data_IF_314729404591
#
_entry.id   IF_314729404591
#
_cell.length_a   1.000
_cell.length_b   1.000
_cell.length_c   1.000
_cell.angle_alpha   90.00
_cell.angle_beta   90.00
_cell.angle_gamma   90.00
#
_symmetry.space_group_name_H-M   'P 1'
#
loop_
_entity.id
_entity.type
_entity.pdbx_description
1 polymer ?
#
# COMPACT_ATOMS: atom_id res chain seq x y z
N UNK A 1 13.73 17.79 81.96
CA UNK A 1 13.53 17.00 81.17
C UNK A 1 12.95 17.86 79.79
N UNK A 2 13.54 18.08 78.67
CA UNK A 2 13.85 18.28 77.24
C UNK A 2 13.17 17.42 76.50
N UNK A 3 12.02 16.92 76.07
CA UNK A 3 11.43 16.30 74.94
C UNK A 3 12.23 16.82 73.31
N UNK A 4 13.06 16.09 72.78
CA UNK A 4 13.29 16.66 71.50
C UNK A 4 12.42 15.78 70.26
N UNK A 5 11.45 16.25 69.40
CA UNK A 5 10.53 15.66 68.29
C UNK A 5 11.46 15.85 67.30
N UNK A 6 12.11 14.28 66.73
CA UNK A 6 12.53 14.22 65.36
C UNK A 6 11.42 13.94 64.35
N UNK A 7 11.50 14.89 63.38
CA UNK A 7 9.95 15.01 62.41
C UNK A 7 11.26 14.75 61.13
N UNK A 8 10.75 13.08 60.63
CA UNK A 8 11.34 12.55 59.74
C UNK A 8 10.57 13.13 58.48
N UNK A 9 10.89 13.52 57.78
CA UNK A 9 10.36 14.06 56.68
C UNK A 9 10.89 12.88 55.21
N UNK A 10 9.93 12.30 54.55
CA UNK A 10 9.94 11.50 53.86
C UNK A 10 9.57 12.37 52.52
N UNK A 11 10.66 11.63 51.91
CA UNK A 11 10.47 12.82 50.28
C UNK A 11 10.27 11.64 49.02
N UNK A 12 9.22 11.76 48.41
CA UNK A 12 8.75 10.66 47.70
C UNK A 12 9.45 11.02 46.44
N UNK A 13 10.51 10.43 46.38
CA UNK A 13 11.06 10.51 44.43
C UNK A 13 9.97 10.05 43.74
N UNK A 14 9.03 11.30 43.05
CA UNK A 14 8.77 10.07 41.75
C UNK A 14 9.34 10.11 40.78
N UNK A 15 9.62 9.27 40.35
CA UNK A 15 10.91 8.96 39.13
C UNK A 15 9.82 9.15 37.78
N UNK A 16 10.16 9.88 36.56
CA UNK A 16 9.53 10.68 35.51
C UNK A 16 9.12 9.00 34.78
N UNK A 17 8.21 8.41 34.91
CA UNK A 17 7.72 7.26 33.17
C UNK A 17 8.09 7.88 32.13
N UNK A 18 9.26 7.56 31.30
CA UNK A 18 8.83 7.41 30.33
C UNK A 18 8.23 6.63 29.62
N UNK A 19 7.37 7.30 28.65
CA UNK A 19 6.13 6.53 27.64
C UNK A 19 7.14 6.26 26.62
N UNK A 20 7.86 4.68 26.35
CA UNK A 20 8.14 4.65 25.46
C UNK A 20 7.16 4.09 24.34
N UNK A 21 6.62 5.33 23.41
CA UNK A 21 6.08 4.87 22.52
C UNK A 21 6.72 3.87 21.52
N UNK A 22 6.00 2.61 21.72
CA UNK A 22 6.17 1.38 21.16
C UNK A 22 6.20 1.93 19.59
N UNK A 23 7.39 1.66 19.00
CA UNK A 23 7.07 1.76 16.97
C UNK A 23 6.00 0.48 16.82
N UNK A 24 5.13 1.53 15.90
CA UNK A 24 3.83 0.70 15.38
C UNK A 24 4.68 -0.30 14.62
N UNK A 25 3.86 -1.37 14.38
CA UNK A 25 4.56 -2.35 14.32
C UNK A 25 4.03 -2.55 12.30
N UNK A 26 4.89 -2.69 11.58
CA UNK A 26 4.83 -3.06 9.95
C UNK A 26 3.62 -3.25 9.92
N UNK A 27 2.64 -2.73 8.47
CA UNK A 27 1.10 -3.76 8.05
C UNK A 27 2.20 -4.57 7.02
N UNK A 28 1.43 -5.48 6.70
CA UNK A 28 1.43 -6.27 5.65
C UNK A 28 0.21 -5.74 4.04
N UNK A 29 0.63 -5.95 2.55
CA UNK A 29 0.00 -5.57 2.28
C UNK A 29 -0.23 -6.92 1.00
N UNK A 30 -1.72 -7.29 0.46
CA UNK A 30 -1.60 -7.68 -0.22
C UNK A 30 -2.36 -6.70 -1.58
N UNK A 31 -1.25 -6.87 -2.53
CA UNK A 31 -1.68 -5.96 -3.91
C UNK A 31 -2.20 -7.25 -4.69
N UNK A 32 -3.44 -6.99 -5.22
CA UNK A 32 -3.98 -8.05 -6.45
C UNK A 32 -4.27 -7.48 -7.83
N UNK A 33 -3.60 -7.85 -8.81
CA UNK A 33 -4.28 -7.44 -9.85
C UNK A 33 -5.31 -8.31 -10.94
N UNK A 34 -6.25 -8.27 -10.97
CA UNK A 34 -6.68 -9.00 -11.99
C UNK A 34 -6.89 -8.31 -13.70
N UNK A 35 -5.71 -9.14 -14.27
CA UNK A 35 -5.39 -8.73 -15.71
C UNK A 35 -6.29 -9.11 -16.26
N UNK A 36 -7.14 -8.35 -17.02
CA UNK A 36 -8.12 -8.70 -17.83
C UNK A 36 -8.29 -9.38 -19.23
N UNK A 37 -7.19 -9.38 -19.93
CA UNK A 37 -7.27 -9.77 -21.19
C UNK A 37 -8.33 -8.82 -22.04
N UNK A 38 -8.06 -9.59 -23.38
CA UNK A 38 -9.12 -9.41 -24.52
C UNK A 38 -10.50 -10.02 -24.33
N UNK A 39 -10.54 -10.91 -23.19
CA UNK A 39 -11.92 -11.19 -22.95
C UNK A 39 -12.78 -11.08 -21.17
N UNK A 40 -11.72 -10.05 -20.53
CA UNK A 40 -11.87 -10.08 -19.50
C UNK A 40 -13.10 -8.99 -19.14
N UNK A 41 -14.56 -9.23 -17.93
CA UNK A 41 -15.38 -8.65 -17.75
C UNK A 41 -15.04 -7.73 -16.18
N UNK A 42 -14.31 -6.70 -16.58
CA UNK A 42 -14.37 -5.76 -15.16
C UNK A 42 -15.57 -5.48 -14.87
N UNK A 43 -16.31 -4.94 -15.00
CA UNK A 43 -18.13 -5.20 -14.73
C UNK A 43 -18.73 -6.03 -13.72
N UNK A 44 -18.13 -7.62 -14.29
CA UNK A 44 -18.12 -8.85 -13.31
C UNK A 44 -17.27 -8.53 -11.94
N UNK A 45 -16.28 -7.94 -12.37
CA UNK A 45 -15.32 -8.29 -10.75
C UNK A 45 -15.44 -6.99 -10.04
N UNK A 46 -15.49 -5.79 -10.83
CA UNK A 46 -16.62 -4.65 -9.48
C UNK A 46 -17.74 -5.12 -9.04
N UNK A 47 -18.73 -5.78 -9.75
CA UNK A 47 -19.57 -6.41 -8.73
C UNK A 47 -18.97 -7.37 -8.01
N UNK A 48 -18.38 -8.15 -7.81
CA UNK A 48 -18.32 -9.14 -6.92
C UNK A 48 -17.07 -8.44 -5.72
N UNK A 49 -16.37 -7.66 -6.16
CA UNK A 49 -15.56 -6.83 -4.97
C UNK A 49 -16.58 -5.74 -4.11
N UNK A 50 -17.30 -4.90 -4.89
CA UNK A 50 -18.61 -4.24 -4.31
C UNK A 50 -19.45 -4.65 -3.46
N UNK A 51 -19.72 -5.71 -3.74
CA UNK A 51 -21.52 -6.58 -3.54
C UNK A 51 -21.00 -7.63 -2.48
N UNK A 52 -19.17 -8.72 -2.73
CA UNK A 52 -19.14 -9.81 -1.83
C UNK A 52 -17.82 -9.04 -0.92
N UNK A 53 -16.30 -8.87 -1.60
CA UNK A 53 -15.25 -9.24 -0.98
C UNK A 53 -15.07 -8.05 0.27
N UNK A 54 -15.69 -6.53 -0.35
CA UNK A 54 -15.30 -5.67 0.44
C UNK A 54 -16.40 -5.79 1.59
N UNK A 55 -17.87 -6.10 1.23
CA UNK A 55 -18.68 -6.20 2.56
C UNK A 55 -18.19 -6.75 3.54
N UNK A 56 -17.62 -8.38 3.27
CA UNK A 56 -17.01 -9.87 3.97
C UNK A 56 -15.65 -9.23 4.76
N UNK A 57 -14.63 -8.40 4.15
CA UNK A 57 -13.96 -7.81 4.86
C UNK A 57 -13.78 -6.93 5.89
N UNK A 58 -14.79 -6.17 5.51
CA UNK A 58 -15.13 -5.41 6.94
C UNK A 58 -16.06 -5.76 7.89
N UNK A 59 -16.33 -7.07 7.54
CA UNK A 59 -16.48 -8.45 8.61
C UNK A 59 -15.77 -8.37 9.79
N UNK A 60 -14.77 -8.35 9.04
CA UNK A 60 -13.23 -9.47 9.19
C UNK A 60 -12.30 -7.59 9.63
N UNK A 61 -12.94 -6.73 9.88
CA UNK A 61 -12.19 -5.49 10.30
C UNK A 61 -10.69 -5.28 9.41
N UNK A 62 -11.38 -5.65 7.87
CA UNK A 62 -9.92 -5.64 7.41
C UNK A 62 -10.33 -4.07 6.63
N UNK A 63 -9.40 -3.29 6.08
CA UNK A 63 -9.33 -2.19 5.73
C UNK A 63 -8.77 -1.18 6.56
N UNK A 64 -8.09 0.18 5.56
CA UNK A 64 -9.01 0.30 4.24
C UNK A 64 -9.10 -0.02 3.09
N UNK A 65 -9.53 -0.42 2.01
CA UNK A 65 -9.61 -1.31 1.19
C UNK A 65 -9.34 -0.51 -0.41
N UNK A 66 -8.45 -0.25 -1.10
CA UNK A 66 -8.15 0.43 -2.03
C UNK A 66 -8.72 -0.62 -3.49
N UNK A 67 -9.07 -0.13 -4.22
CA UNK A 67 -9.78 -0.46 -5.52
C UNK A 67 -9.94 0.25 -6.87
N UNK A 68 -8.72 0.10 -8.12
CA UNK A 68 -7.94 1.16 -8.95
C UNK A 68 -8.61 0.26 -10.31
N UNK A 69 -9.34 1.16 -11.43
CA UNK A 69 -8.75 0.71 -12.50
C UNK A 69 -7.35 1.47 -13.38
N UNK A 70 -7.36 0.96 -14.36
CA UNK A 70 -6.50 2.22 -15.22
C UNK A 70 -7.09 3.18 -15.32
N UNK A 71 -6.57 4.58 -15.70
CA UNK A 71 -6.74 5.93 -16.31
C UNK A 71 -6.42 5.11 -17.73
N UNK A 72 -7.21 6.44 -18.22
CA UNK A 72 -7.23 6.70 -19.91
C UNK A 72 -5.57 7.23 -20.33
N UNK A 73 -4.71 7.59 -19.35
CA UNK A 73 -3.51 7.99 -19.43
C UNK A 73 -2.36 7.13 -18.93
N UNK A 74 -2.97 5.96 -18.69
CA UNK A 74 -2.53 4.37 -18.45
C UNK A 74 -1.32 4.14 -19.83
N UNK A 75 -0.24 3.87 -19.55
CA UNK A 75 0.34 2.99 -20.88
C UNK A 75 1.21 1.91 -20.51
N UNK A 76 0.49 1.74 -19.76
CA UNK A 76 1.26 0.18 -19.32
C UNK A 76 1.02 -1.00 -20.57
N UNK A 77 -0.04 -1.14 -21.02
CA UNK A 77 -0.40 -1.75 -22.21
C UNK A 77 -1.06 -3.26 -21.53
N UNK A 78 -2.01 -2.97 -20.56
CA UNK A 78 -2.13 -4.10 -20.05
C UNK A 78 -3.72 -3.22 -18.81
N UNK A 79 -5.14 -4.14 -19.26
CA UNK A 79 -6.03 -3.31 -18.51
C UNK A 79 -6.27 -4.39 -17.76
N UNK A 80 -6.41 -3.66 -16.36
CA UNK A 80 -6.48 -3.95 -14.86
C UNK A 80 -7.16 -4.03 -14.21
N UNK A 81 -7.78 -4.41 -12.81
CA UNK A 81 -8.57 -4.34 -11.39
C UNK A 81 -7.02 -4.26 -10.49
N UNK A 82 -6.53 -3.60 -9.75
CA UNK A 82 -5.89 -3.45 -9.05
C UNK A 82 -6.65 -3.38 -7.51
N UNK A 83 -6.48 -4.00 -6.42
CA UNK A 83 -6.87 -3.94 -4.98
C UNK A 83 -5.54 -4.20 -3.79
N UNK A 84 -6.02 -3.02 -3.21
CA UNK A 84 -4.99 -3.10 -2.49
C UNK A 84 -5.57 -3.34 -0.90
N UNK A 85 -4.99 -4.40 0.26
CA UNK A 85 -5.35 -4.61 1.05
C UNK A 85 -4.69 -4.91 2.54
N UNK A 86 -5.16 -4.23 3.43
CA UNK A 86 -4.24 -4.18 4.28
C UNK A 86 -4.29 -5.17 5.26
N UNK A 87 -3.13 -5.89 6.19
CA UNK A 87 -3.23 -6.53 6.69
C UNK A 87 -2.37 -6.25 7.94
N UNK A 88 -2.56 -6.85 9.05
CA UNK A 88 -1.73 -6.53 10.67
C UNK A 88 -0.20 -7.36 10.53
N UNK A 89 -0.80 -8.54 9.88
CA UNK A 89 0.50 -9.40 9.44
C UNK A 89 0.56 -10.67 8.57
N UNK A 90 1.46 -11.41 8.13
CA UNK A 90 1.46 -12.18 7.43
C UNK A 90 0.41 -13.37 6.61
N UNK A 91 0.17 -13.48 8.24
CA UNK A 91 -0.78 -15.17 8.46
C UNK A 91 -1.98 -14.56 8.20
N UNK A 92 -2.46 -12.72 8.70
CA UNK A 92 -3.55 -12.47 8.49
C UNK A 92 -4.25 -12.94 7.32
N UNK A 93 -3.19 -12.98 5.95
CA UNK A 93 -3.79 -12.93 4.82
C UNK A 93 -4.73 -14.58 4.57
N UNK A 94 -4.11 -15.34 4.71
CA UNK A 94 -4.31 -16.79 4.72
C UNK A 94 -5.60 -16.94 6.10
N UNK A 95 -5.30 -16.26 7.14
CA UNK A 95 -6.63 -16.25 8.39
C UNK A 95 -7.95 -16.08 7.66
N UNK A 96 -7.60 -14.95 6.76
CA UNK A 96 -9.07 -13.86 6.14
C UNK A 96 -9.45 -14.65 4.77
N UNK A 97 -8.73 -15.75 4.25
CA UNK A 97 -9.15 -16.73 2.98
C UNK A 97 -10.02 -17.55 4.05
N UNK A 98 -9.42 -18.24 5.22
CA UNK A 98 -10.27 -19.39 5.37
C UNK A 98 -11.68 -18.83 6.31
N UNK A 99 -11.88 -17.47 7.01
CA UNK A 99 -12.66 -16.77 7.17
C UNK A 99 -14.02 -16.47 5.86
N UNK A 100 -13.38 -15.95 5.06
CA UNK A 100 -14.11 -16.13 3.72
C UNK A 100 -14.87 -17.44 3.28
N UNK A 101 -14.37 -18.28 3.48
CA UNK A 101 -14.94 -19.74 3.36
C UNK A 101 -15.60 -19.86 4.01
N UNK A 102 -16.18 -19.58 5.53
CA UNK A 102 -17.16 -20.03 6.16
C UNK A 102 -18.09 -18.93 6.31
N UNK A 103 -18.03 -17.40 5.70
CA UNK A 103 -19.00 -16.68 5.80
C UNK A 103 -19.94 -17.05 4.81
N UNK A 104 -20.95 -17.35 5.78
CA UNK A 104 -22.40 -17.50 4.54
C UNK A 104 -22.53 -16.66 3.77
N UNK A 105 -22.57 -15.16 4.28
CA UNK A 105 -23.22 -13.92 3.53
C UNK A 105 -22.42 -13.54 2.22
N UNK A 106 -20.94 -13.85 2.20
CA UNK A 106 -19.47 -13.64 1.02
C UNK A 106 -19.99 -15.17 0.61
N UNK A 107 -20.13 -15.76 0.94
CA UNK A 107 -20.49 -17.65 -0.27
C UNK A 107 -21.86 -17.28 -1.17
N UNK A 108 -23.20 -16.44 -0.69
CA UNK A 108 -24.41 -16.19 -1.07
C UNK A 108 -23.85 -14.98 -1.98
N UNK A 109 -23.43 -14.27 -1.74
CA UNK A 109 -23.40 -12.65 -2.54
C UNK A 109 -21.85 -12.99 -3.69
N UNK A 110 -20.93 -13.64 -3.12
CA UNK A 110 -19.78 -14.05 -4.18
C UNK A 110 -20.49 -14.99 -5.53
N UNK A 111 -21.20 -15.66 -5.18
CA UNK A 111 -22.18 -17.05 -5.58
C UNK A 111 -21.71 -17.33 -7.53
N UNK A 112 -22.47 -15.97 -7.74
CA UNK A 112 -22.17 -15.65 -9.33
C UNK A 112 -20.79 -15.48 -10.09
N UNK A 113 -20.14 -15.10 -9.03
CA UNK A 113 -18.77 -15.32 -10.01
C UNK A 113 -18.07 -16.10 -8.93
N UNK A 114 -18.24 -17.37 -7.94
CA UNK A 114 -17.17 -18.24 -7.50
C UNK A 114 -17.51 -19.10 -8.39
N UNK A 115 -18.75 -19.53 -8.94
CA UNK A 115 -19.28 -20.66 -9.81
C UNK A 115 -19.24 -20.26 -11.07
N UNK A 116 -18.16 -19.41 -11.99
CA UNK A 116 -18.21 -19.23 -13.37
C UNK A 116 -17.50 -20.49 -13.61
N UNK A 117 -17.86 -20.73 -14.82
CA UNK A 117 -16.71 -21.66 -15.15
C UNK A 117 -15.62 -21.17 -16.15
N UNK A 118 -14.24 -22.54 -16.09
CA UNK A 118 -13.35 -22.01 -16.70
C UNK A 118 -13.35 -21.55 -18.55
N UNK A 119 -14.85 -21.10 -19.06
CA UNK A 119 -14.62 -20.65 -20.23
C UNK A 119 -15.21 -19.26 -20.16
N UNK A 120 -15.59 -18.85 -19.16
CA UNK A 120 -16.30 -17.64 -18.41
C UNK A 120 -15.59 -17.12 -17.59
N UNK A 121 -14.33 -16.89 -17.31
CA UNK A 121 -13.58 -16.53 -16.25
C UNK A 121 -13.44 -14.41 -16.64
N UNK A 122 -14.01 -14.03 -15.89
CA UNK A 122 -13.92 -12.34 -15.64
C UNK A 122 -12.30 -12.00 -16.27
N UNK A 123 -11.66 -12.65 -16.25
CA UNK A 123 -10.03 -12.08 -16.38
C UNK A 123 -9.12 -13.06 -17.14
N UNK A 124 -7.96 -12.93 -17.53
CA UNK A 124 -6.65 -13.60 -17.95
C UNK A 124 -5.85 -14.77 -16.69
N UNK A 125 -5.92 -13.91 -15.68
CA UNK A 125 -4.72 -14.33 -14.41
C UNK A 125 -5.43 -13.20 -13.26
N UNK A 126 -5.21 -13.43 -12.13
CA UNK A 126 -5.17 -13.06 -11.06
C UNK A 126 -3.30 -12.92 -10.42
N UNK A 127 -2.27 -12.00 -10.31
CA UNK A 127 -1.53 -11.60 -10.00
C UNK A 127 -1.36 -11.04 -8.52
N UNK A 128 -0.75 -11.60 -7.43
CA UNK A 128 -0.75 -11.11 -6.06
C UNK A 128 0.30 -11.36 -5.68
N UNK A 129 0.76 -9.96 -4.84
CA UNK A 129 2.05 -9.91 -4.17
C UNK A 129 1.64 -9.39 -2.52
N UNK A 130 2.61 -9.92 -1.97
CA UNK A 130 2.92 -9.72 -0.10
C UNK A 130 4.04 -8.59 -0.30
N UNK A 131 3.96 -7.62 0.43
CA UNK A 131 4.94 -6.80 0.55
C UNK A 131 4.37 -6.67 2.40
N UNK A 132 5.62 -6.19 2.95
CA UNK A 132 6.19 -5.78 4.46
C UNK A 132 5.82 -4.44 4.27
N UNK A 133 5.71 -3.07 4.88
CA UNK A 133 5.41 -1.98 4.64
C UNK A 133 6.88 -1.28 5.34
N UNK A 134 7.68 -0.24 4.79
CA UNK A 134 8.94 0.18 5.47
C UNK A 134 8.43 0.91 6.22
N UNK A 135 10.21 0.75 6.58
CA UNK A 135 10.15 2.19 8.32
C UNK A 135 9.63 2.90 7.87
N UNK A 136 10.16 4.10 6.69
CA UNK A 136 9.61 4.97 6.61
C UNK A 136 8.37 5.41 6.45
N UNK A 137 7.35 4.37 6.45
CA UNK A 137 6.05 4.57 6.07
C UNK A 137 5.36 3.10 6.78
N UNK A 138 5.58 3.04 8.22
CA UNK A 138 4.95 1.70 8.50
C UNK A 138 3.75 1.34 8.45
N UNK A 139 2.50 2.39 7.98
CA UNK A 139 1.09 2.17 7.94
C UNK A 139 0.71 2.91 6.72
N UNK A 140 -0.14 2.30 6.13
CA UNK A 140 -1.11 3.33 5.04
C UNK A 140 -1.60 4.29 5.19
N UNK A 141 -1.59 5.10 4.53
CA UNK A 141 -2.17 6.40 5.00
C UNK A 141 -3.44 6.78 3.40
N UNK A 142 -4.53 7.22 4.43
CA UNK A 142 -5.92 7.45 3.36
C UNK A 142 -5.97 9.03 3.08
N UNK A 143 -5.52 9.50 2.04
CA UNK A 143 -6.04 10.80 1.69
C UNK A 143 -7.42 11.52 1.90
N UNK A 144 -7.68 11.50 3.59
CA UNK A 144 -8.84 11.72 3.62
C UNK A 144 -9.44 13.14 2.92
N UNK A 145 -8.78 13.96 2.94
CA UNK A 145 -9.32 15.39 2.12
C UNK A 145 -9.60 15.70 0.87
N UNK A 146 -8.75 13.83 -0.02
CA UNK A 146 -9.23 14.16 -1.63
C UNK A 146 -10.17 12.72 -1.54
N UNK A 147 -10.89 12.02 -0.35
CA UNK A 147 -11.67 11.01 -0.67
C UNK A 147 -12.79 11.50 -1.73
N UNK A 148 -12.85 12.90 -1.30
CA UNK A 148 -14.48 13.08 -2.38
C UNK A 148 -13.83 13.70 -3.58
N UNK A 149 -13.15 14.01 -4.48
CA UNK A 149 -12.19 14.68 -5.50
C UNK A 149 -12.23 13.48 -6.34
N UNK A 150 -12.76 13.89 -7.40
CA UNK A 150 -13.44 13.06 -8.04
C UNK A 150 -12.29 13.00 -9.75
N UNK A 151 -11.49 13.78 -9.66
CA UNK A 151 -10.66 13.92 -10.39
C UNK A 151 -9.25 13.32 -9.78
N UNK A 152 -9.41 12.76 -8.49
CA UNK A 152 -8.02 11.88 -8.25
C UNK A 152 -7.23 10.88 -8.81
N UNK A 153 -6.09 10.74 -9.25
CA UNK A 153 -5.42 9.90 -9.58
C UNK A 153 -4.83 9.44 -8.88
N UNK A 154 -3.94 7.89 -9.03
CA UNK A 154 -2.80 7.60 -8.47
C UNK A 154 -2.08 6.67 -9.40
N UNK A 155 -0.99 6.49 -8.73
CA UNK A 155 0.41 5.96 -9.42
C UNK A 155 0.54 4.96 -8.85
N UNK A 156 0.83 3.51 -9.01
CA UNK A 156 1.30 2.18 -8.40
C UNK A 156 2.70 1.99 -8.78
N UNK A 157 3.65 2.14 -8.70
CA UNK A 157 5.16 1.79 -9.27
C UNK A 157 5.36 0.44 -8.32
N UNK A 158 6.39 -0.39 -9.52
CA UNK A 158 7.08 -1.54 -8.69
C UNK A 158 8.37 -1.57 -9.63
N UNK A 159 9.63 -1.13 -8.31
CA UNK A 159 10.88 -1.15 -8.44
C UNK A 159 11.44 -1.93 -8.38
N UNK A 160 12.03 -3.27 -9.16
CA UNK A 160 12.45 -4.19 -9.55
C UNK A 160 14.23 -4.15 -9.29
N UNK A 161 14.44 -4.92 -8.35
CA UNK A 161 16.18 -5.24 -8.42
C UNK A 161 16.62 -6.10 -8.89
N UNK A 162 18.10 -6.37 -9.51
CA UNK A 162 18.42 -7.62 -10.24
C UNK A 162 18.77 -8.65 -9.33
N UNK A 163 18.93 -8.22 -8.28
CA UNK A 163 18.99 -9.33 -6.93
C UNK A 163 18.81 -8.87 -5.45
N UNK A 164 18.56 -9.44 -4.28
CA UNK A 164 18.22 -9.07 -3.18
C UNK A 164 18.76 -7.97 -2.57
N UNK A 165 19.80 -7.94 -3.01
CA UNK A 165 21.48 -6.75 -1.93
C UNK A 165 20.94 -5.27 -2.59
N UNK A 166 20.65 -5.34 -4.06
CA UNK A 166 20.30 -4.38 -4.62
C UNK A 166 18.76 -3.77 -4.30
N UNK A 167 17.59 -4.48 -3.82
CA UNK A 167 16.76 -4.30 -3.43
C UNK A 167 16.75 -3.75 -1.88
N UNK A 168 17.39 -4.47 -1.01
CA UNK A 168 17.63 -3.68 0.40
C UNK A 168 18.74 -2.31 0.08
N UNK A 169 19.24 -2.01 -0.53
CA UNK A 169 19.84 -0.75 -0.97
C UNK A 169 18.69 -0.29 -1.59
N UNK A 170 18.13 -0.96 -2.42
CA UNK A 170 16.62 0.79 -2.65
C UNK A 170 15.68 1.16 -1.58
N UNK A 171 15.69 -0.07 -0.57
CA UNK A 171 15.12 -0.08 0.49
C UNK A 171 15.25 0.93 1.65
N UNK A 172 16.75 0.89 1.13
CA UNK A 172 17.76 1.80 2.37
C UNK A 172 17.48 3.25 2.13
N UNK A 173 17.36 3.39 0.75
CA UNK A 173 17.44 4.28 -0.05
C UNK A 173 15.93 5.25 0.10
N UNK A 174 14.88 4.84 0.43
CA UNK A 174 13.48 5.40 0.89
C UNK A 174 13.71 5.38 2.15
N UNK A 175 13.98 4.75 3.14
CA UNK A 175 14.12 4.90 4.44
C UNK A 175 14.92 6.20 5.04
N UNK A 176 15.93 6.54 3.81
CA UNK A 176 17.20 7.13 4.49
C UNK A 176 16.51 8.86 3.15
N UNK A 177 16.01 8.70 3.02
CA UNK A 177 16.12 10.69 2.29
C UNK A 177 15.07 10.46 1.07
N UNK A 178 14.58 9.38 0.37
CA UNK A 178 13.89 9.60 -0.79
C UNK A 178 12.08 9.87 -0.65
N UNK A 179 11.69 9.42 0.74
CA UNK A 179 9.74 10.07 0.67
C UNK A 179 9.72 11.29 1.33
N UNK A 180 10.79 11.94 2.38
CA UNK A 180 10.71 13.68 2.26
C UNK A 180 10.48 13.95 0.97
N UNK A 181 11.43 13.90 0.02
CA UNK A 181 11.83 14.57 -1.27
C UNK A 181 10.18 14.38 -2.33
N UNK A 182 9.48 13.42 -1.64
CA UNK A 182 8.28 13.16 -2.32
C UNK A 182 7.17 13.91 -2.10
N UNK A 183 7.21 14.39 -0.82
CA UNK A 183 6.14 14.86 0.03
C UNK A 183 6.77 16.64 -0.56
N UNK A 184 7.42 16.95 -0.71
CA UNK A 184 8.03 18.44 -0.95
C UNK A 184 7.58 19.09 -2.42
N UNK A 185 7.81 17.36 -3.18
CA UNK A 185 6.91 17.53 -4.61
C UNK A 185 5.82 17.30 -5.00
N UNK A 186 4.90 17.42 -3.65
CA UNK A 186 3.71 16.89 -3.46
C UNK A 186 2.94 15.52 -4.45
N UNK A 187 4.08 14.87 -4.12
CA UNK A 187 3.78 12.86 -4.17
C UNK A 187 3.78 12.79 -2.85
N UNK A 188 2.08 11.99 -2.60
CA UNK A 188 1.48 11.66 -1.44
C UNK A 188 1.55 10.10 -1.77
N UNK A 189 2.45 9.46 -1.04
CA UNK A 189 2.41 7.91 -0.65
C UNK A 189 1.04 7.62 -0.08
N UNK A 190 0.43 6.66 -0.30
CA UNK A 190 -0.48 6.04 0.45
C UNK A 190 -0.02 4.42 1.02
N UNK A 191 0.63 4.05 0.29
CA UNK A 191 1.52 2.79 1.24
C UNK A 191 2.81 3.08 0.64
N UNK A 192 3.96 2.26 1.03
CA UNK A 192 5.40 1.38 0.37
C UNK A 192 5.96 0.49 1.20
N UNK A 193 6.07 -0.53 0.41
CA UNK A 193 6.32 -1.76 0.84
C UNK A 193 7.32 -2.86 0.15
N UNK A 194 8.13 -3.49 0.97
CA UNK A 194 8.63 -4.43 0.10
C UNK A 194 8.53 -5.87 -0.15
N UNK A 195 8.60 -5.79 -0.91
CA UNK A 195 7.89 -7.64 -1.25
C UNK A 195 8.97 -8.43 -0.60
N UNK A 196 7.48 -9.86 -0.12
CA UNK A 196 8.01 -10.60 0.37
C UNK A 196 7.95 -11.88 -0.32
N UNK A 197 6.95 -11.91 -0.94
CA UNK A 197 6.81 -13.14 -2.28
C UNK A 197 5.89 -12.46 -3.27
N UNK A 198 5.74 -12.37 -4.36
CA UNK A 198 5.50 -11.75 -5.71
C UNK A 198 6.48 -11.88 -6.90
N UNK A 199 5.77 -11.75 -8.20
CA UNK A 199 6.01 -11.88 -9.51
C UNK A 199 7.14 -11.55 -9.80
N UNK A 200 7.28 -9.93 -9.04
CA UNK A 200 8.57 -9.29 -9.64
C UNK A 200 9.74 -9.29 -8.45
N UNK A 201 10.02 -10.21 -7.65
CA UNK A 201 10.68 -10.20 -6.79
C UNK A 201 12.35 -10.31 -7.48
N UNK A 202 13.09 -9.59 -6.50
CA UNK A 202 13.18 -8.55 -5.42
C UNK A 202 12.68 -7.66 -6.01
N UNK A 203 11.47 -7.01 -5.14
CA UNK A 203 11.29 -4.94 -5.64
C UNK A 203 10.61 -4.64 -4.18
N UNK A 204 10.59 -3.36 -4.62
CA UNK A 204 9.67 -2.63 -3.54
C UNK A 204 8.43 -1.82 -4.62
N UNK A 205 7.64 -2.14 -3.96
CA UNK A 205 6.31 -1.77 -4.22
C UNK A 205 5.53 -0.26 -3.30
N UNK A 206 5.31 0.71 -4.45
CA UNK A 206 4.55 1.69 -3.91
C UNK A 206 3.42 2.76 -4.53
N UNK A 207 2.20 2.89 -4.21
CA UNK A 207 1.23 3.69 -4.37
C UNK A 207 0.77 4.98 -3.72
N UNK A 208 1.08 5.80 -4.99
CA UNK A 208 1.02 7.43 -4.55
C UNK A 208 -0.14 8.18 -5.04
N UNK A 209 -0.80 9.23 -4.34
CA UNK A 209 -1.99 9.65 -5.07
C UNK A 209 -2.12 11.80 -5.70
N UNK A 210 -2.75 11.21 -6.27
CA UNK A 210 -2.43 13.51 -7.05
C UNK A 210 -4.00 13.35 -7.57
N UNK A 211 -3.90 14.93 -7.02
CA UNK A 211 -5.48 15.91 -6.74
C UNK A 211 -6.07 15.91 -8.34
N UNK A 212 -4.87 15.07 -9.49
CA UNK A 212 -5.53 15.39 -10.70
C UNK A 212 -4.51 14.64 -11.99
N UNK A 213 -4.57 14.25 -13.01
CA UNK A 213 -3.57 14.40 -13.76
C UNK A 213 -2.12 15.22 -14.20
N UNK A 214 -2.89 16.56 -14.08
CA UNK A 214 -1.81 17.49 -14.42
C UNK A 214 -0.92 17.90 -13.00
N UNK A 215 -1.31 17.66 -11.60
CA UNK A 215 -0.79 17.49 -10.69
C UNK A 215 0.34 16.62 -10.24
N UNK A 216 -0.29 15.05 -10.97
CA UNK A 216 0.69 14.14 -11.27
C UNK A 216 2.18 14.49 -11.93
N UNK A 217 1.49 14.89 -13.10
CA UNK A 217 2.53 15.09 -14.06
C UNK A 217 3.63 16.48 -13.52
N UNK A 218 3.60 17.42 -12.93
CA UNK A 218 4.27 18.48 -12.39
C UNK A 218 4.55 18.17 -10.93
N UNK A 219 4.11 17.11 -10.24
CA UNK A 219 5.26 16.47 -8.94
C UNK A 219 6.58 15.28 -9.53
N UNK A 220 6.23 14.66 -10.65
CA UNK A 220 7.19 13.71 -11.17
C UNK A 220 7.76 14.99 -11.92
N UNK A 221 7.74 16.41 -12.71
CA UNK A 221 8.22 17.11 -13.15
C UNK A 221 9.73 18.01 -12.24
N UNK A 222 8.73 18.19 -10.80
CA UNK A 222 9.74 18.95 -9.81
C UNK A 222 10.57 17.52 -9.11
N UNK A 223 10.01 16.77 -8.80
CA UNK A 223 10.88 14.99 -8.61
C UNK A 223 12.38 15.27 -8.57
N UNK A 224 11.87 15.24 -10.40
CA UNK A 224 13.33 14.94 -11.29
C UNK A 224 14.58 15.94 -11.08
N UNK A 225 13.52 17.26 -10.99
CA UNK A 225 14.65 18.14 -10.72
C UNK A 225 15.13 18.76 -9.34
N UNK A 226 14.46 18.26 -8.13
CA UNK A 226 14.60 18.45 -6.72
C UNK A 226 16.00 18.24 -6.35
N UNK A 227 16.40 19.06 -5.53
CA UNK A 227 18.41 19.60 -5.37
C UNK A 227 18.49 18.36 -4.78
N UNK A 228 17.90 17.61 -3.77
CA UNK A 228 18.21 16.64 -2.59
C UNK A 228 18.43 15.36 -3.43
N UNK A 229 17.03 15.32 -4.41
CA UNK A 229 17.29 14.21 -5.40
C UNK A 229 18.66 14.33 -6.43
N UNK A 230 18.94 15.00 -6.99
CA UNK A 230 20.06 15.27 -7.53
C UNK A 230 21.49 15.06 -6.98
N UNK A 231 21.37 14.93 -5.36
CA UNK A 231 22.73 14.39 -4.60
C UNK A 231 22.26 12.96 -4.23
N UNK A 232 20.87 12.51 -3.70
CA UNK A 232 20.58 11.57 -3.08
C UNK A 232 21.02 10.21 -4.22
N UNK A 233 20.55 10.39 -5.37
CA UNK A 233 20.80 9.89 -6.64
C UNK A 233 21.86 8.84 -7.17
N UNK A 234 23.18 10.16 -6.67
CA UNK A 234 24.14 10.29 -7.22
C UNK A 234 25.09 9.03 -5.98
N UNK A 235 24.54 9.13 -4.61
CA UNK A 235 25.21 8.43 -3.78
C UNK A 235 25.45 6.94 -4.48
N UNK A 236 27.31 6.82 -4.18
CA UNK A 236 27.45 5.42 -5.25
C UNK A 236 26.56 4.14 -4.94
N UNK A 237 26.50 3.77 -3.09
CA UNK A 237 26.18 2.89 -2.62
C UNK A 237 24.60 2.13 -3.54
N UNK A 238 23.45 3.39 -3.79
CA UNK A 238 22.39 3.38 -4.53
C UNK A 238 22.40 2.99 -6.22
N UNK A 239 23.55 3.70 -6.69
CA UNK A 239 23.42 2.95 -8.46
C UNK A 239 23.34 1.97 -8.66
N UNK A 240 22.69 2.07 -9.52
CA UNK A 240 22.10 0.62 -10.34
C UNK A 240 21.43 -0.61 -9.55
N UNK A 241 20.40 0.43 -8.44
CA UNK A 241 19.51 -0.68 -7.37
C UNK A 241 18.25 -1.26 -8.41
N UNK A 242 17.84 -0.15 -9.24
CA UNK A 242 16.98 -0.36 -10.06
C UNK A 242 16.98 -0.91 -11.14
N UNK A 243 16.79 -2.26 -11.74
CA UNK A 243 16.20 -3.00 -12.70
C UNK A 243 15.93 -2.95 -13.54
N UNK A 244 14.57 -2.58 -13.83
CA UNK A 244 12.86 -2.21 -14.22
C UNK A 244 12.02 -1.31 -13.48
N UNK A 245 11.13 -0.54 -14.04
CA UNK A 245 10.27 -0.04 -13.54
C UNK A 245 9.06 -0.62 -14.46
N UNK A 246 8.09 -0.84 -13.39
CA UNK A 246 6.69 -0.67 -13.83
C UNK A 246 5.85 -0.32 -13.32
N UNK A 247 4.96 0.90 -14.26
CA UNK A 247 4.28 1.83 -14.00
C UNK A 247 2.96 1.71 -14.09
N UNK A 248 1.92 2.14 -13.37
CA UNK A 248 0.26 2.17 -13.42
C UNK A 248 -0.50 3.36 -13.13
N UNK A 249 -0.87 4.36 -14.05
CA UNK A 249 -1.96 5.14 -13.65
C UNK A 249 -3.54 4.69 -13.79
N UNK A 250 -3.91 5.25 -12.48
CA UNK A 250 -4.91 4.10 -11.48
C UNK A 250 -5.68 5.60 -10.96
N UNK A 251 -7.52 4.83 -11.65
CA UNK A 251 -8.53 5.72 -10.76
C UNK A 251 -9.29 4.86 -9.82
N UNK A 252 -9.64 5.56 -8.72
CA UNK A 252 -10.23 4.58 -7.88
C UNK A 252 -11.78 4.54 -8.36
N UNK A 253 -12.58 3.29 -8.06
CA UNK A 253 -13.87 3.06 -8.22
C UNK A 253 -14.67 3.63 -7.07
N UNK A 254 -15.70 4.08 -7.69
CA UNK A 254 -16.79 5.06 -6.42
C UNK A 254 -16.47 3.89 -5.26
N UNK A 255 -16.78 2.76 -5.29
CA UNK A 255 -16.89 2.29 -3.84
C UNK A 255 -15.09 1.85 -3.37
N UNK A 256 -14.14 2.41 -3.94
CA UNK A 256 -13.07 2.48 -3.53
C UNK A 256 -12.67 3.22 -1.50
N UNK A 257 -11.93 2.62 -0.57
CA UNK A 257 -12.01 3.31 0.36
C UNK A 257 -10.60 4.30 0.57
N UNK A 258 -9.95 4.08 -0.81
CA UNK A 258 -8.84 5.10 -0.35
C UNK A 258 -8.42 5.51 -1.37
#
# INVERSE_FOLDING_TARGET
MKTILSLLLLSSFVLPTTLSTAAEAPQYYEIRNYVLGDNGNAEAIHRYLSNALLPAMKRQEIGPIGVFSNSDQDTSGSDRIVVVIPFESADAIQTSKNRLVEDTAYQTAAKTYLERGPKDSPYQRIESEMLVAMDCMPLLKVPVNDLQNADRVFELRIYESSNERLGDLKVHMFNNGEVPIFLDCGIQPIFIGQAVVGPFTPNLSYLTSYPNEAARNDAWVAFRSHEDWQVLKQVAKYQGTVSKIHKYVLVPADYSQI
#
